data_IF_757211807357
#
_entry.id   IF_757211807357
#
_cell.length_a   1.000
_cell.length_b   1.000
_cell.length_c   1.000
_cell.angle_alpha   90.00
_cell.angle_beta   90.00
_cell.angle_gamma   90.00
#
_symmetry.space_group_name_H-M   'P 1'
#
loop_
_entity.id
_entity.type
_entity.pdbx_description
1 polymer ?
#
# COMPACT_ATOMS: atom_id res chain seq x y z
N UNK A 1 2.70 -36.33 58.36
CA UNK A 1 2.26 -34.37 58.63
C UNK A 1 2.58 -34.19 57.39
N UNK A 2 3.46 -34.40 56.98
CA UNK A 2 4.57 -33.22 55.68
C UNK A 2 3.89 -33.08 54.41
N UNK A 3 2.84 -34.13 54.05
CA UNK A 3 2.64 -34.46 53.05
C UNK A 3 0.71 -33.74 52.70
N UNK A 4 0.52 -33.25 53.61
CA UNK A 4 -1.18 -32.29 54.13
C UNK A 4 -0.17 -30.92 53.65
N UNK A 5 1.09 -30.38 54.16
CA UNK A 5 1.05 -28.70 54.22
C UNK A 5 1.66 -28.48 52.90
N UNK A 6 2.33 -29.86 51.79
CA UNK A 6 2.64 -29.32 50.42
C UNK A 6 1.26 -29.26 49.45
N UNK A 7 -0.01 -29.95 49.81
CA UNK A 7 -1.30 -29.80 49.10
C UNK A 7 -1.92 -28.33 49.63
N UNK A 8 -1.93 -27.96 50.81
CA UNK A 8 -2.39 -26.80 51.21
C UNK A 8 -1.30 -25.57 50.47
N UNK A 9 -0.36 -25.26 50.81
CA UNK A 9 0.36 -24.56 49.97
C UNK A 9 0.78 -24.35 48.43
N UNK A 10 0.33 -25.38 47.70
CA UNK A 10 0.27 -25.61 46.62
C UNK A 10 -1.34 -25.09 45.90
N UNK A 11 -2.33 -24.82 46.46
CA UNK A 11 -3.80 -24.57 46.68
C UNK A 11 -3.55 -22.93 47.29
N UNK A 12 -2.87 -22.58 48.20
CA UNK A 12 -2.39 -21.14 48.12
C UNK A 12 -2.16 -20.39 46.99
N UNK A 13 -1.01 -20.53 46.66
CA UNK A 13 -0.41 -20.40 45.67
C UNK A 13 -0.82 -20.22 44.34
N UNK A 14 -1.79 -21.36 44.23
CA UNK A 14 -3.02 -21.38 42.82
C UNK A 14 -3.39 -20.34 42.90
N UNK A 15 -4.35 -19.93 43.97
CA UNK A 15 -5.46 -18.92 44.27
C UNK A 15 -5.02 -17.66 44.04
N UNK A 16 -3.84 -17.29 44.16
CA UNK A 16 -2.71 -16.41 44.41
C UNK A 16 -2.33 -16.09 43.18
N UNK A 17 -2.55 -16.73 42.35
CA UNK A 17 -1.88 -16.65 40.81
C UNK A 17 -2.90 -16.51 39.82
N UNK A 18 -4.51 -16.43 40.24
CA UNK A 18 -5.81 -16.84 39.36
C UNK A 18 -6.30 -15.04 40.05
N UNK A 19 -6.23 -14.90 40.84
CA UNK A 19 -6.84 -13.43 41.56
C UNK A 19 -6.23 -12.03 40.83
N UNK A 20 -4.84 -12.29 40.16
CA UNK A 20 -4.44 -10.81 39.39
C UNK A 20 -4.80 -10.53 38.23
N UNK A 21 -5.63 -11.82 37.96
CA UNK A 21 -6.16 -11.73 35.85
C UNK A 21 -7.08 -10.40 35.60
N UNK A 22 -7.90 -9.87 37.11
CA UNK A 22 -9.42 -9.14 36.87
C UNK A 22 -8.63 -7.33 36.97
N UNK A 23 -7.82 -6.67 35.64
CA UNK A 23 -7.86 -5.48 35.69
C UNK A 23 -8.27 -5.02 34.17
N UNK A 24 -9.75 -3.92 34.12
CA UNK A 24 -9.92 -3.79 33.18
C UNK A 24 -9.60 -2.23 32.96
N UNK A 25 -8.07 -2.58 32.99
CA UNK A 25 -7.58 -0.74 32.54
C UNK A 25 -7.96 -0.78 30.82
N UNK A 26 -9.31 -0.02 31.29
CA UNK A 26 -9.04 0.82 29.49
C UNK A 26 -8.22 2.34 29.37
N UNK A 27 -7.27 1.23 28.96
CA UNK A 27 -6.15 2.66 28.41
C UNK A 27 -6.59 2.52 27.17
N UNK A 28 -6.98 3.65 26.48
CA UNK A 28 -6.72 4.20 24.90
C UNK A 28 -5.52 4.47 24.50
N UNK A 29 -4.78 2.95 23.94
CA UNK A 29 -4.07 3.10 23.73
C UNK A 29 -4.12 3.39 22.44
N UNK A 30 -3.71 5.11 22.36
CA UNK A 30 -3.19 5.58 21.07
C UNK A 30 -1.95 4.99 20.18
N UNK A 31 -1.80 4.16 19.94
CA UNK A 31 -1.33 3.47 18.81
C UNK A 31 -0.75 4.43 17.91
N UNK A 32 0.12 5.10 17.38
CA UNK A 32 0.33 6.20 16.47
C UNK A 32 -0.04 4.84 15.06
N UNK A 33 -1.01 4.61 14.27
CA UNK A 33 -0.96 4.06 13.29
C UNK A 33 -0.32 4.80 12.51
N UNK A 34 0.80 3.68 12.42
CA UNK A 34 1.98 4.02 10.88
C UNK A 34 0.95 4.04 10.12
N UNK A 35 0.12 5.00 9.47
CA UNK A 35 -0.28 5.15 7.88
C UNK A 35 1.00 4.63 7.27
N UNK A 36 0.84 3.66 6.50
CA UNK A 36 2.30 3.21 5.37
C UNK A 36 1.89 3.89 4.14
N UNK A 37 2.61 5.07 4.40
CA UNK A 37 2.84 5.92 3.83
C UNK A 37 2.56 5.03 1.96
N UNK A 38 1.33 5.39 1.38
CA UNK A 38 0.60 5.05 0.12
C UNK A 38 2.17 5.67 -0.98
N UNK A 39 2.57 4.65 -1.92
CA UNK A 39 3.18 5.15 -2.94
C UNK A 39 2.08 5.52 -3.85
N UNK A 40 2.68 6.58 -4.38
CA UNK A 40 2.40 6.96 -6.02
C UNK A 40 2.85 5.73 -6.75
N UNK A 41 2.10 5.08 -7.60
CA UNK A 41 2.43 4.23 -8.36
C UNK A 41 2.60 4.61 -9.88
N UNK A 42 3.88 5.01 -10.76
CA UNK A 42 4.05 5.37 -11.69
C UNK A 42 4.42 4.19 -12.79
N UNK A 43 3.78 4.39 -13.33
CA UNK A 43 4.25 3.29 -14.99
C UNK A 43 4.48 3.71 -16.05
N UNK A 44 5.37 2.74 -16.65
CA UNK A 44 5.98 3.43 -18.13
C UNK A 44 5.44 2.03 -19.17
N UNK A 45 5.44 2.83 -20.29
CA UNK A 45 4.82 1.67 -21.21
C UNK A 45 6.91 1.15 -21.91
N UNK A 46 7.08 0.10 -22.68
CA UNK A 46 8.11 -0.97 -22.83
C UNK A 46 9.38 0.37 -23.74
N UNK A 47 8.74 1.40 -24.19
CA UNK A 47 9.58 2.55 -24.82
C UNK A 47 10.74 3.04 -24.04
N UNK A 48 11.73 3.64 -24.43
CA UNK A 48 12.94 4.26 -23.91
C UNK A 48 12.34 5.43 -23.48
N UNK A 49 11.78 6.19 -24.09
CA UNK A 49 11.16 7.27 -23.81
C UNK A 49 9.76 7.17 -22.94
N UNK A 50 9.03 6.52 -22.70
CA UNK A 50 8.10 6.73 -21.85
C UNK A 50 8.83 6.42 -20.60
N UNK A 51 9.58 5.04 -20.40
CA UNK A 51 10.87 5.02 -19.00
C UNK A 51 11.16 6.42 -19.14
N UNK A 52 11.98 6.92 -19.75
CA UNK A 52 12.59 8.63 -19.46
C UNK A 52 11.73 8.95 -17.88
N UNK A 53 10.16 9.77 -19.24
CA UNK A 53 9.65 10.03 -19.18
C UNK A 53 8.75 10.55 -17.62
N UNK A 54 8.45 8.65 -17.38
CA UNK A 54 8.35 8.06 -16.44
C UNK A 54 8.99 8.13 -14.60
N UNK A 55 10.49 8.64 -14.94
CA UNK A 55 11.65 8.89 -14.06
C UNK A 55 11.53 10.31 -13.89
N UNK A 56 11.45 11.05 -14.67
CA UNK A 56 11.20 12.39 -14.78
C UNK A 56 9.97 12.41 -13.59
N UNK A 57 8.90 12.47 -13.81
CA UNK A 57 7.96 12.11 -13.51
C UNK A 57 8.24 11.66 -11.61
N UNK A 58 8.65 10.81 -11.42
CA UNK A 58 8.87 10.08 -9.94
C UNK A 58 9.76 10.95 -9.94
N UNK A 59 10.53 11.86 -10.25
CA UNK A 59 11.61 12.58 -9.65
C UNK A 59 10.96 14.11 -8.99
N UNK A 60 9.71 14.51 -10.05
CA UNK A 60 9.12 15.80 -9.57
C UNK A 60 8.15 15.40 -8.45
N UNK A 61 7.67 14.41 -8.34
CA UNK A 61 6.66 13.84 -6.93
C UNK A 61 7.51 13.83 -6.07
N UNK A 62 8.63 12.86 -5.98
CA UNK A 62 9.37 13.08 -4.82
C UNK A 62 9.64 13.91 -4.11
N UNK A 63 10.42 15.35 -5.11
CA UNK A 63 10.66 16.50 -4.94
C UNK A 63 9.33 17.36 -4.12
N UNK A 64 8.45 16.85 -4.49
CA UNK A 64 6.81 17.46 -3.75
C UNK A 64 6.64 16.68 -2.60
N UNK A 65 7.67 15.63 -2.01
CA UNK A 65 7.12 15.05 -0.96
C UNK A 65 6.85 13.74 -0.81
N UNK A 66 6.18 13.29 -2.29
CA UNK A 66 5.66 12.03 -2.13
C UNK A 66 6.20 10.95 -2.35
N UNK A 67 6.13 9.29 -1.69
CA UNK A 67 6.80 8.51 -1.80
C UNK A 67 6.58 7.96 -3.69
N UNK A 68 7.30 6.99 -4.11
CA UNK A 68 6.53 7.12 -5.57
C UNK A 68 7.34 5.28 -5.34
N UNK A 69 6.68 4.84 -6.79
CA UNK A 69 7.17 3.48 -6.76
C UNK A 69 6.59 3.28 -8.45
N UNK A 70 7.52 3.09 -9.21
CA UNK A 70 8.14 3.12 -10.28
C UNK A 70 7.88 1.63 -11.17
N UNK A 71 6.62 1.39 -11.89
CA UNK A 71 6.48 -0.15 -12.40
C UNK A 71 6.26 0.01 -13.94
N UNK A 72 7.68 -1.10 -14.44
CA UNK A 72 7.92 -1.15 -15.45
C UNK A 72 7.95 -2.78 -16.04
N UNK A 73 6.55 -3.58 -15.70
CA UNK A 73 6.67 -4.93 -16.17
C UNK A 73 5.06 -4.51 -16.86
N UNK A 74 4.67 -3.80 -17.77
CA UNK A 74 3.72 -3.52 -18.28
C UNK A 74 4.69 -3.61 -20.21
N UNK A 75 3.51 -4.59 -20.68
CA UNK A 75 3.97 -4.98 -21.90
C UNK A 75 3.79 -3.51 -23.18
N UNK A 76 2.19 -3.40 -23.05
CA UNK A 76 1.67 -2.34 -23.78
C UNK A 76 0.89 -1.03 -23.25
N UNK A 77 0.75 -0.29 -23.94
CA UNK A 77 -0.41 1.04 -23.65
C UNK A 77 -1.99 0.37 -22.80
N UNK A 78 -2.20 -0.29 -23.58
CA UNK A 78 -3.40 -1.38 -22.87
C UNK A 78 -3.81 -1.69 -21.92
N UNK A 79 -2.27 -2.54 -21.54
CA UNK A 79 -2.01 -3.07 -19.73
C UNK A 79 -1.89 -1.72 -19.06
N UNK A 80 -1.50 -0.93 -19.11
CA UNK A 80 -1.25 0.12 -18.19
C UNK A 80 -2.61 0.86 -17.96
N UNK A 81 -2.99 1.17 -19.24
CA UNK A 81 -4.95 1.45 -19.26
C UNK A 81 -5.62 0.57 -18.15
N UNK A 82 -5.65 -0.52 -18.34
CA UNK A 82 -6.51 -1.51 -17.60
C UNK A 82 -5.82 -1.71 -15.97
N UNK A 83 -4.59 -1.17 -15.91
CA UNK A 83 -3.66 -1.27 -14.80
C UNK A 83 -3.97 0.42 -13.56
N UNK A 84 -4.56 0.97 -14.65
CA UNK A 84 -5.13 2.44 -14.08
C UNK A 84 -6.53 2.22 -13.81
N UNK A 85 -7.42 1.32 -14.70
CA UNK A 85 -8.93 1.53 -14.70
C UNK A 85 -8.87 0.07 -13.29
N UNK A 86 -8.19 -0.53 -13.30
CA UNK A 86 -8.26 -1.33 -12.24
C UNK A 86 -7.54 -1.23 -10.57
N UNK A 87 -7.60 0.25 -10.67
CA UNK A 87 -6.51 0.65 -9.37
C UNK A 87 -5.32 0.06 -9.01
N UNK A 88 -4.37 -0.33 -10.06
CA UNK A 88 -3.10 -1.39 -9.84
C UNK A 88 -2.10 -0.04 -9.79
N UNK A 89 -2.62 1.00 -10.92
CA UNK A 89 -1.36 1.92 -11.06
C UNK A 89 -2.32 3.54 -10.61
N UNK A 90 -1.23 4.51 -10.53
CA UNK A 90 -2.16 5.68 -9.76
C UNK A 90 -2.14 6.87 -11.24
N UNK A 91 -0.77 6.83 -11.80
CA UNK A 91 -0.43 7.17 -13.32
C UNK A 91 0.36 7.04 -14.29
N UNK A 92 0.44 7.67 -15.52
CA UNK A 92 1.56 7.10 -16.63
C UNK A 92 1.46 8.11 -17.17
N UNK A 93 2.84 8.55 -18.10
CA UNK A 93 2.90 9.39 -19.56
C UNK A 93 2.11 8.67 -20.40
N UNK A 94 1.60 9.36 -21.27
CA UNK A 94 0.29 8.82 -22.35
C UNK A 94 0.31 9.92 -23.77
N UNK A 95 0.22 9.17 -24.85
CA UNK A 95 0.13 10.18 -26.04
C UNK A 95 -1.27 10.23 -26.21
N UNK A 96 -1.91 11.60 -26.50
CA UNK A 96 -3.26 11.66 -26.98
C UNK A 96 -3.63 10.80 -28.24
N UNK A 97 -2.54 10.49 -28.97
CA UNK A 97 -3.03 9.58 -30.04
C UNK A 97 -3.32 8.20 -29.45
N UNK A 98 -2.78 7.62 -28.82
CA UNK A 98 -2.94 6.43 -28.26
C UNK A 98 -4.19 6.46 -27.49
N UNK A 99 -4.40 7.83 -26.63
CA UNK A 99 -5.82 7.99 -26.01
C UNK A 99 -6.81 7.87 -27.04
N UNK A 100 -7.06 8.49 -27.99
CA UNK A 100 -7.74 8.61 -29.14
C UNK A 100 -8.47 7.80 -29.56
N UNK A 101 -7.35 7.03 -30.09
CA UNK A 101 -7.56 5.66 -31.21
C UNK A 101 -7.70 4.29 -30.42
N UNK A 102 -7.12 4.79 -29.08
CA UNK A 102 -6.93 2.42 -28.71
C UNK A 102 -7.82 2.67 -27.38
N UNK A 103 -7.79 4.00 -26.59
CA UNK A 103 -8.77 3.73 -25.61
C UNK A 103 -10.33 4.18 -25.91
N UNK A 104 -11.06 5.10 -26.61
CA UNK A 104 -11.87 5.52 -27.09
C UNK A 104 -12.60 5.42 -28.38
N UNK A 105 -11.81 4.93 -29.25
CA UNK A 105 -12.04 4.83 -31.03
C UNK A 105 -12.57 5.71 -31.36
N UNK A 106 -11.99 6.77 -31.34
CA UNK A 106 -12.10 8.03 -31.91
C UNK A 106 -10.71 8.38 -33.28
N UNK A 107 -10.50 8.66 -34.48
CA UNK A 107 -9.73 9.48 -35.20
C UNK A 107 -8.88 10.33 -34.96
N UNK A 108 -7.94 10.55 -34.88
CA UNK A 108 -6.22 11.22 -34.41
C UNK A 108 -6.92 13.06 -34.66
N UNK A 109 -7.58 12.96 -35.80
CA UNK A 109 -7.92 14.36 -35.77
C UNK A 109 -9.83 15.01 -35.05
N UNK A 110 -9.88 13.89 -34.11
CA UNK A 110 -10.85 14.23 -32.90
C UNK A 110 -10.78 15.26 -32.37
N UNK A 111 -9.33 15.71 -31.87
CA UNK A 111 -9.13 17.44 -31.16
C UNK A 111 -9.55 18.79 -31.77
N UNK A 112 -9.70 19.46 -31.59
CA UNK A 112 -9.64 20.90 -32.25
C UNK A 112 -8.72 21.40 -32.40
#
# INVERSE_FOLDING_TARGET
MVRQQNRTIAVVLALLLVVTQIVPAVAQSDSPTVQAERSIRVGAAPSTEARLLSQMLAMLLEEAGYVVDVQTEFDDAMELRTALEDNRLDLYPEYTGTALTDYNDLPVDALP
#
